data_IF_289763526238
#
_entry.id   IF_289763526238
#
_cell.length_a   1.000
_cell.length_b   1.000
_cell.length_c   1.000
_cell.angle_alpha   90.00
_cell.angle_beta   90.00
_cell.angle_gamma   90.00
#
_symmetry.space_group_name_H-M   'P 1'
#
loop_
_entity.id
_entity.type
_entity.pdbx_description
1 polymer ?
#
# COMPACT_ATOMS: atom_id res chain seq x y z
N UNK A 1 -17.16 -1.02 23.03
CA UNK A 1 -15.84 -0.82 21.52
C UNK A 1 -16.68 -2.67 20.78
N UNK A 2 -17.04 -2.04 19.39
CA UNK A 2 -17.40 -3.39 18.40
C UNK A 2 -16.06 -3.35 17.92
N UNK A 3 -15.69 -4.71 18.24
CA UNK A 3 -14.58 -5.35 17.73
C UNK A 3 -15.00 -5.32 16.52
N UNK A 4 -14.32 -4.98 15.01
CA UNK A 4 -14.31 -5.15 13.85
C UNK A 4 -13.94 -6.46 13.23
N UNK A 5 -14.99 -7.39 14.14
CA UNK A 5 -14.74 -8.83 13.67
C UNK A 5 -14.87 -9.48 12.21
N UNK A 6 -14.30 -8.40 11.23
CA UNK A 6 -14.56 -9.21 9.82
C UNK A 6 -13.50 -8.88 8.95
N UNK A 7 -12.51 -8.01 9.63
CA UNK A 7 -10.74 -7.95 9.61
C UNK A 7 -9.86 -9.11 9.57
N UNK A 8 -9.37 -9.87 8.31
CA UNK A 8 -7.92 -10.41 8.97
C UNK A 8 -6.58 -9.74 8.99
N UNK A 9 -6.00 -10.03 9.85
CA UNK A 9 -4.58 -9.14 9.79
C UNK A 9 -3.78 -9.98 8.68
N UNK A 10 -3.33 -9.48 7.87
CA UNK A 10 -1.90 -9.77 7.04
C UNK A 10 -0.52 -9.98 7.71
N UNK A 11 -0.84 -8.77 8.89
CA UNK A 11 0.54 -8.15 9.72
C UNK A 11 -0.24 -7.49 10.67
N UNK A 12 0.41 -8.01 12.00
CA UNK A 12 -0.24 -7.37 13.14
C UNK A 12 0.85 -7.36 14.01
N UNK A 13 1.95 -6.83 13.69
CA UNK A 13 3.07 -6.36 14.40
C UNK A 13 3.94 -7.43 15.06
N UNK A 14 3.46 -8.61 14.96
CA UNK A 14 4.14 -9.90 15.79
C UNK A 14 5.13 -10.47 14.84
N UNK A 15 4.76 -10.73 13.49
CA UNK A 15 5.10 -11.97 12.41
C UNK A 15 5.10 -11.58 11.44
N UNK A 16 6.09 -11.74 10.51
CA UNK A 16 6.56 -11.82 9.12
C UNK A 16 6.06 -12.76 8.49
N UNK A 17 5.41 -13.55 9.21
CA UNK A 17 4.95 -15.27 8.29
C UNK A 17 4.19 -14.78 7.11
N UNK A 18 4.10 -15.85 5.94
CA UNK A 18 3.69 -15.42 4.61
C UNK A 18 3.87 -14.02 4.07
N UNK A 19 5.04 -13.44 4.49
CA UNK A 19 5.91 -12.58 3.61
C UNK A 19 6.66 -12.69 3.03
N UNK A 20 7.37 -12.07 1.77
CA UNK A 20 8.44 -12.25 0.99
C UNK A 20 8.69 -11.15 0.70
N UNK A 21 9.83 -11.13 0.29
CA UNK A 21 10.88 -10.00 -0.46
C UNK A 21 11.22 -10.17 -1.89
N UNK A 22 10.95 -9.40 -2.71
CA UNK A 22 11.07 -9.83 -4.05
C UNK A 22 12.01 -7.90 -4.44
N UNK A 23 13.14 -8.87 -5.04
CA UNK A 23 14.29 -7.68 -5.04
C UNK A 23 15.18 -7.22 -3.92
N UNK A 24 15.89 -6.28 -4.11
CA UNK A 24 16.97 -5.62 -3.41
C UNK A 24 17.07 -5.63 -1.62
N UNK A 25 15.63 -4.97 -1.68
CA UNK A 25 15.29 -3.61 -0.25
C UNK A 25 14.82 -5.04 0.28
N UNK A 26 14.74 -3.98 2.12
CA UNK A 26 13.68 -5.27 3.07
C UNK A 26 13.36 -4.32 4.14
N UNK A 27 12.46 -5.40 4.51
CA UNK A 27 11.65 -4.23 5.79
C UNK A 27 11.83 -5.15 6.76
N UNK A 28 12.30 -3.69 8.20
CA UNK A 28 12.64 -4.25 9.39
C UNK A 28 11.56 -4.26 10.15
N UNK A 29 11.44 -5.13 11.45
CA UNK A 29 10.26 -5.00 12.46
C UNK A 29 10.79 -4.11 13.34
N UNK A 30 10.11 -2.93 13.53
CA UNK A 30 10.40 -1.91 14.90
C UNK A 30 10.00 -2.54 16.02
N UNK A 31 10.17 -3.34 16.85
CA UNK A 31 9.62 -3.32 18.17
C UNK A 31 8.65 -2.30 18.55
N UNK A 32 9.36 -1.02 18.74
CA UNK A 32 9.00 -0.35 19.99
C UNK A 32 7.37 0.30 19.39
N UNK A 33 6.99 0.26 17.93
CA UNK A 33 5.63 0.73 17.78
C UNK A 33 4.57 -0.70 16.68
N UNK A 34 5.79 -2.04 16.74
CA UNK A 34 5.01 -3.02 16.06
C UNK A 34 4.92 -2.31 14.89
N UNK A 35 5.85 -1.93 13.89
CA UNK A 35 5.53 -1.87 12.04
C UNK A 35 7.06 -2.10 11.64
N UNK A 36 6.43 -2.15 10.12
CA UNK A 36 7.47 -2.56 9.37
C UNK A 36 8.23 -1.22 8.57
N UNK A 37 9.15 -1.59 8.54
CA UNK A 37 10.16 0.37 7.77
C UNK A 37 11.03 -0.67 6.89
N UNK A 38 10.56 0.23 5.81
CA UNK A 38 11.55 -0.14 4.16
C UNK A 38 12.89 0.43 4.79
N UNK A 39 13.89 -0.41 4.30
CA UNK A 39 15.42 0.15 4.14
C UNK A 39 16.05 -0.28 2.61
N UNK A 40 17.21 -0.14 2.27
CA UNK A 40 17.65 -0.32 1.13
C UNK A 40 16.71 -0.69 0.17
N UNK A 41 16.15 -0.43 -0.50
CA UNK A 41 15.43 0.14 -1.79
C UNK A 41 16.07 -0.60 -3.17
N UNK A 42 15.57 -0.93 -3.95
CA UNK A 42 14.27 -1.03 -5.04
C UNK A 42 13.90 -2.39 -4.18
N UNK A 43 12.48 -2.54 -3.70
CA UNK A 43 12.01 -4.44 -3.91
C UNK A 43 10.35 -4.07 -3.56
N UNK A 44 10.03 -5.21 -3.06
CA UNK A 44 8.73 -5.57 -2.82
C UNK A 44 8.46 -6.79 -1.99
N UNK A 45 8.01 -5.97 -0.77
CA UNK A 45 7.52 -7.06 0.81
C UNK A 45 5.96 -7.67 0.08
N UNK A 46 5.65 -8.90 -0.10
CA UNK A 46 4.24 -8.96 -0.86
C UNK A 46 3.61 -10.14 0.17
N UNK A 47 2.78 -10.63 0.28
CA UNK A 47 1.99 -11.66 1.44
C UNK A 47 1.55 -12.27 0.46
N UNK A 48 2.10 -14.02 0.44
CA UNK A 48 2.48 -15.16 -0.41
C UNK A 48 1.24 -16.29 -0.20
N UNK A 49 0.59 -16.11 0.93
CA UNK A 49 -0.15 -17.04 1.23
C UNK A 49 -1.84 -17.16 0.40
N UNK A 50 -1.87 -15.79 -0.25
CA UNK A 50 -3.51 -16.18 -1.04
C UNK A 50 -3.34 -15.26 -1.91
N UNK A 51 -4.01 -15.18 -3.11
CA UNK A 51 -4.62 -13.80 -3.53
C UNK A 51 -6.00 -13.10 -3.15
N UNK A 52 -6.10 -12.52 -3.77
CA UNK A 52 -7.64 -11.92 -3.23
C UNK A 52 -8.19 -10.75 -4.20
N UNK A 53 -9.50 -11.00 -4.54
CA UNK A 53 -10.30 -10.74 -5.57
C UNK A 53 -10.76 -9.59 -5.24
N UNK A 54 -12.35 -9.85 -4.41
CA UNK A 54 -13.13 -8.24 -4.14
C UNK A 54 -12.90 -8.04 -2.62
N UNK A 55 -12.35 -6.79 -1.85
CA UNK A 55 -11.83 -6.88 -0.58
C UNK A 55 -11.43 -5.21 -0.13
N UNK A 56 -11.96 -5.20 0.95
CA UNK A 56 -11.13 -4.22 2.00
C UNK A 56 -9.91 -4.15 2.48
N UNK A 57 -8.96 -3.40 2.50
CA UNK A 57 -7.74 -3.26 2.73
C UNK A 57 -7.40 -2.18 3.19
N UNK A 58 -7.15 -2.19 4.37
CA UNK A 58 -6.34 -1.14 5.70
C UNK A 58 -5.11 -1.18 5.63
N UNK A 59 -4.09 0.05 5.41
CA UNK A 59 -3.09 0.06 5.83
C UNK A 59 -2.94 1.22 6.59
N UNK A 60 -2.06 0.93 8.04
CA UNK A 60 -1.57 2.58 8.62
C UNK A 60 -0.18 2.28 8.02
N UNK A 61 0.35 3.50 7.81
CA UNK A 61 1.66 3.63 7.27
C UNK A 61 2.25 5.56 7.69
N UNK A 62 3.49 5.09 7.70
CA UNK A 62 4.01 6.34 8.16
C UNK A 62 5.31 6.87 7.42
N UNK A 63 5.37 8.38 6.88
CA UNK A 63 6.74 8.67 6.55
C UNK A 63 7.68 9.62 8.13
N UNK A 64 8.82 8.85 7.10
CA UNK A 64 9.92 9.70 8.06
C UNK A 64 10.65 11.01 7.73
N UNK A 65 10.75 11.28 6.54
CA UNK A 65 10.98 12.51 5.78
C UNK A 65 9.76 13.02 4.62
N UNK A 66 9.57 13.92 4.80
CA UNK A 66 8.41 14.32 3.48
C UNK A 66 9.24 14.19 2.07
N UNK A 67 9.91 14.02 1.67
CA UNK A 67 10.24 13.23 0.51
C UNK A 67 10.71 11.68 0.78
N UNK A 68 9.92 10.97 1.63
CA UNK A 68 10.17 9.49 1.12
C UNK A 68 9.16 9.17 0.26
N UNK A 69 9.38 8.05 -0.33
CA UNK A 69 8.25 7.29 -1.35
C UNK A 69 8.14 5.62 -1.17
N UNK A 70 7.05 5.45 -1.21
CA UNK A 70 6.74 4.00 -1.45
C UNK A 70 5.58 3.87 -1.44
N UNK A 71 4.49 2.62 -1.91
CA UNK A 71 3.20 2.60 -2.29
C UNK A 71 2.79 0.96 -1.62
N UNK A 72 1.55 0.71 -1.86
CA UNK A 72 0.62 -0.07 -1.57
C UNK A 72 -0.02 -1.34 -2.90
N UNK A 73 0.84 -2.42 -3.36
CA UNK A 73 0.47 -2.50 -4.45
C UNK A 73 -0.91 -3.89 -3.99
N UNK A 74 -2.16 -3.88 -5.25
CA UNK A 74 -2.59 -4.68 -5.21
C UNK A 74 -2.98 -5.60 -6.20
N UNK A 75 -3.52 -6.46 -6.28
CA UNK A 75 -3.47 -7.42 -7.29
C UNK A 75 -2.94 -7.58 -8.45
N UNK A 76 -1.71 -7.68 -8.32
CA UNK A 76 -0.65 -7.95 -9.09
C UNK A 76 -0.47 -9.96 -8.94
N UNK A 77 0.58 -10.11 -10.27
CA UNK A 77 1.02 -11.29 -10.31
C UNK A 77 1.92 -11.51 -9.32
N UNK A 78 2.29 -13.31 -9.10
CA UNK A 78 3.02 -13.58 -8.48
C UNK A 78 4.69 -12.77 -9.34
N UNK A 79 5.40 -12.09 -8.40
CA UNK A 79 6.81 -11.67 -8.57
C UNK A 79 7.90 -12.13 -8.28
N UNK A 80 7.46 -13.46 -7.91
CA UNK A 80 8.88 -14.41 -7.69
C UNK A 80 9.58 -13.32 -7.00
N UNK A 81 11.10 -13.43 -7.98
CA UNK A 81 11.97 -12.09 -7.16
C UNK A 81 11.95 -10.85 -7.82
N UNK A 82 11.19 -10.43 -9.10
CA UNK A 82 10.88 -9.33 -9.38
C UNK A 82 10.07 -8.25 -9.06
N UNK A 83 10.24 -7.71 -8.39
CA UNK A 83 9.10 -6.15 -7.81
C UNK A 83 8.70 -5.38 -9.30
N UNK A 84 8.90 -5.19 -10.38
CA UNK A 84 8.32 -4.25 -11.32
C UNK A 84 6.99 -5.38 -12.17
N UNK A 85 6.78 -6.78 -11.60
CA UNK A 85 5.90 -7.74 -11.73
C UNK A 85 4.67 -7.08 -11.11
N UNK A 86 4.72 -6.46 -10.30
CA UNK A 86 3.67 -5.59 -9.51
C UNK A 86 3.30 -4.26 -10.49
N UNK A 87 3.98 -3.34 -10.26
CA UNK A 87 3.90 -2.17 -11.09
C UNK A 87 3.66 -2.43 -12.47
N UNK A 88 3.90 -3.46 -13.47
CA UNK A 88 2.95 -3.89 -14.74
C UNK A 88 1.72 -4.90 -14.69
N UNK A 89 1.44 -5.39 -13.47
CA UNK A 89 0.17 -6.46 -13.89
C UNK A 89 -0.39 -5.66 -12.39
N UNK A 90 -0.26 -5.24 -11.17
CA UNK A 90 -1.47 -4.94 -10.38
C UNK A 90 -1.63 -3.33 -10.88
N UNK A 91 -1.96 -2.60 -9.46
CA UNK A 91 -2.31 -1.18 -9.32
C UNK A 91 -1.39 -0.33 -7.77
N UNK A 92 -1.03 0.43 -8.17
CA UNK A 92 -0.07 0.78 -6.87
C UNK A 92 -0.77 2.26 -6.09
N UNK A 93 -0.92 2.17 -5.09
CA UNK A 93 -1.62 3.00 -4.26
C UNK A 93 -0.55 4.05 -3.42
N UNK A 94 -0.08 5.38 -4.40
CA UNK A 94 0.89 6.00 -4.11
C UNK A 94 1.45 6.51 -2.22
N UNK A 95 2.66 6.38 -2.16
CA UNK A 95 3.19 7.40 -0.92
C UNK A 95 4.11 8.31 -1.27
N UNK A 96 3.77 9.31 -1.51
CA UNK A 96 5.38 10.66 -2.36
C UNK A 96 4.23 11.83 -2.05
N UNK A 97 4.45 12.87 -1.28
CA UNK A 97 3.83 13.92 -0.49
C UNK A 97 4.08 14.82 -1.87
N UNK A 98 5.26 15.02 -2.04
CA UNK A 98 5.87 16.11 -3.04
C UNK A 98 5.82 15.26 -4.37
N UNK A 99 5.80 14.08 -5.05
CA UNK A 99 5.60 13.69 -6.27
C UNK A 99 7.16 14.31 -7.24
N UNK A 100 7.89 14.15 -6.35
CA UNK A 100 8.79 14.52 -7.26
C UNK A 100 9.23 13.46 -8.42
N UNK A 101 9.60 14.11 -9.60
CA UNK A 101 10.99 15.49 -9.68
C UNK A 101 9.39 16.50 -9.97
N UNK A 102 8.45 16.48 -10.62
CA UNK A 102 7.59 17.24 -10.95
C UNK A 102 6.19 18.07 -10.34
N UNK A 103 5.54 17.22 -9.12
CA UNK A 103 4.46 17.45 -8.27
C UNK A 103 3.72 16.66 -9.26
N UNK A 104 3.52 15.67 -10.28
CA UNK A 104 2.38 15.11 -10.93
C UNK A 104 1.35 14.93 -10.24
N UNK A 105 0.06 15.43 -10.08
CA UNK A 105 -0.93 14.78 -9.17
C UNK A 105 -1.12 13.44 -9.43
N UNK A 106 -1.02 12.77 -10.39
CA UNK A 106 -0.99 11.51 -10.90
C UNK A 106 0.55 10.42 -9.75
N UNK A 107 0.97 11.37 -9.38
CA UNK A 107 2.06 10.63 -8.36
C UNK A 107 1.76 10.96 -7.01
N UNK A 108 0.88 11.78 -6.58
CA UNK A 108 0.86 12.47 -5.46
C UNK A 108 0.08 11.04 -4.64
N UNK A 109 0.80 11.13 -3.00
CA UNK A 109 0.01 10.37 -2.30
C UNK A 109 -1.78 10.34 -2.10
N UNK A 110 -2.16 9.03 -1.93
CA UNK A 110 -3.73 8.57 -2.48
C UNK A 110 -4.09 8.19 -4.00
N UNK A 111 -3.29 8.75 -5.12
CA UNK A 111 -3.24 8.18 -6.58
C UNK A 111 -3.02 6.77 -6.57
N UNK A 112 -4.18 6.58 -7.37
CA UNK A 112 -3.98 5.06 -8.32
C UNK A 112 -2.34 5.51 -9.31
N UNK A 113 -1.54 4.88 -8.81
CA UNK A 113 0.01 5.74 -10.07
C UNK A 113 0.27 5.42 -11.21
N UNK A 114 0.20 6.73 -12.07
CA UNK A 114 -0.16 6.62 -13.29
C UNK A 114 -1.87 6.66 -13.80
N UNK A 115 -2.84 6.64 -13.22
CA UNK A 115 -4.22 6.35 -13.50
C UNK A 115 -5.14 7.04 -13.06
N UNK A 116 -4.96 7.70 -11.49
CA UNK A 116 -6.00 8.73 -11.16
C UNK A 116 -5.28 9.14 -10.02
N UNK A 117 -5.37 10.88 -10.35
CA UNK A 117 -5.11 11.69 -9.35
C UNK A 117 -6.32 11.49 -8.25
N UNK A 118 -5.37 12.06 -6.35
CA UNK A 118 -6.49 12.15 -5.78
C UNK A 118 -7.46 13.47 -5.69
N UNK A 119 -8.96 13.67 -5.18
CA UNK A 119 -8.92 14.58 -5.69
C UNK A 119 -8.66 15.63 -3.85
N UNK A 120 -7.95 15.00 -3.01
CA UNK A 120 -7.84 16.08 -1.92
C UNK A 120 -6.44 15.33 -1.77
N UNK A 121 -5.57 16.05 -2.41
CA UNK A 121 -4.15 15.98 -2.23
C UNK A 121 -2.91 15.93 -0.95
N UNK A 122 -4.13 16.82 0.15
CA UNK A 122 -3.49 16.95 1.54
C UNK A 122 -3.81 16.62 2.61
N UNK A 123 -4.85 15.08 2.57
CA UNK A 123 -5.45 14.46 3.22
C UNK A 123 -4.06 13.82 4.26
N UNK A 124 -3.02 14.23 3.74
CA UNK A 124 -2.07 13.10 4.79
C UNK A 124 -1.51 14.35 6.06
N UNK A 125 -1.22 13.42 7.32
CA UNK A 125 -0.70 13.98 8.26
C UNK A 125 0.71 14.15 8.06
N UNK A 126 1.20 15.17 8.95
CA UNK A 126 2.51 15.38 9.16
C UNK A 126 3.58 14.50 9.18
N UNK A 127 4.90 14.74 8.65
CA UNK A 127 5.77 13.55 8.81
C UNK A 127 5.44 13.04 10.46
N UNK A 128 6.07 12.12 10.55
CA UNK A 128 6.35 11.30 11.71
C UNK A 128 4.74 10.85 12.24
N UNK A 129 3.82 11.02 11.74
CA UNK A 129 2.37 10.35 12.01
C UNK A 129 1.67 9.83 11.41
N UNK A 130 1.19 8.75 11.97
CA UNK A 130 0.40 7.52 11.64
C UNK A 130 -0.42 8.21 10.33
N UNK A 131 -0.93 7.67 9.07
CA UNK A 131 -1.90 7.71 8.11
C UNK A 131 -2.61 6.19 8.10
N UNK A 132 -4.13 6.50 7.57
CA UNK A 132 -4.70 5.31 7.17
C UNK A 132 -5.11 5.35 5.65
N UNK A 133 -4.82 4.41 5.28
CA UNK A 133 -5.31 4.24 3.82
C UNK A 133 -6.32 2.82 3.86
N UNK A 134 -7.73 2.96 3.47
CA UNK A 134 -8.78 2.13 3.02
C UNK A 134 -8.82 2.49 1.51
N UNK A 135 -8.49 0.79 1.12
CA UNK A 135 -8.57 0.78 -0.31
C UNK A 135 -9.74 -0.16 -0.68
N UNK A 136 -10.53 0.03 -1.47
CA UNK A 136 -11.76 -1.10 -1.86
C UNK A 136 -11.56 -1.25 -3.50
N UNK A 137 -11.84 -2.27 -3.84
CA UNK A 137 -11.53 -3.24 -4.86
C UNK A 137 -12.77 -4.42 -5.03
N UNK A 138 -13.70 -3.81 -6.11
CA UNK A 138 -15.26 -4.70 -6.63
C UNK A 138 -14.79 -4.78 -7.93
N UNK A 139 -15.02 -6.31 -8.56
CA UNK A 139 -14.65 -6.08 -9.78
C UNK A 139 -13.62 -5.10 -10.46
N UNK A 140 -13.60 -4.87 -11.83
CA UNK A 140 -12.39 -3.72 -11.81
C UNK A 140 -12.79 -2.05 -11.14
N UNK A 141 -13.72 -1.49 -10.14
CA UNK A 141 -14.17 -0.39 -9.89
C UNK A 141 -12.91 -0.77 -7.96
N UNK A 142 -12.61 0.30 -8.14
CA UNK A 142 -11.54 0.98 -6.89
C UNK A 142 -12.15 2.10 -6.46
N UNK A 143 -11.18 1.98 -5.09
CA UNK A 143 -11.81 3.35 -4.72
C UNK A 143 -10.47 3.33 -3.40
N UNK A 144 -9.88 4.82 -3.45
CA UNK A 144 -9.08 5.17 -1.73
C UNK A 144 -9.62 5.83 -0.92
N UNK A 145 -9.36 6.12 0.07
CA UNK A 145 -9.61 6.83 1.08
C UNK A 145 -8.48 7.39 1.98
N UNK A 146 -7.64 8.03 2.04
CA UNK A 146 -6.99 8.41 3.19
C UNK A 146 -7.16 9.30 4.46
N UNK A 147 -7.07 8.65 5.74
CA UNK A 147 -7.74 9.45 6.99
C UNK A 147 -9.03 10.25 6.72
N UNK A 148 -9.95 9.21 6.36
CA UNK A 148 -11.56 9.01 6.64
C UNK A 148 -11.75 10.05 5.48
N UNK A 149 -10.77 11.00 4.57
CA UNK A 149 -11.35 11.72 3.36
C UNK A 149 -10.88 10.24 2.08
N UNK A 150 -12.20 10.48 0.74
CA UNK A 150 -12.10 10.21 -0.27
C UNK A 150 -10.89 10.99 -1.18
N UNK A 151 -9.73 10.03 -1.37
CA UNK A 151 -9.24 10.61 -2.54
C UNK A 151 -9.03 10.11 -3.53
N UNK A 152 -9.73 8.93 -3.37
CA UNK A 152 -10.07 8.21 -5.23
C UNK A 152 -11.72 7.76 -4.97
N UNK A 153 -12.58 8.48 -5.25
CA UNK A 153 -13.85 8.29 -5.20
C UNK A 153 -14.40 6.75 -5.82
N UNK A 154 -13.95 7.10 -6.99
CA UNK A 154 -14.45 5.59 -8.45
C UNK A 154 -13.32 5.77 -8.87
N UNK A 155 -12.68 4.69 -9.34
CA UNK A 155 -11.51 4.38 -10.62
C UNK A 155 -11.91 3.07 -10.89
N UNK A 156 -12.20 3.07 -12.40
CA UNK A 156 -12.66 1.99 -13.56
C UNK A 156 -11.22 1.21 -14.22
N UNK A 157 -10.63 0.13 -13.78
CA UNK A 157 -9.52 -0.40 -14.20
C UNK A 157 -9.99 -1.87 -15.43
N UNK A 158 -8.74 -1.98 -15.69
CA UNK A 158 -8.57 -3.22 -16.80
C UNK A 158 -7.20 -4.11 -17.00
N UNK A 159 -7.07 -3.95 -15.27
CA UNK A 159 -5.79 -5.01 -15.34
C UNK A 159 -6.97 -6.38 -14.37
N UNK A 160 -5.48 -7.09 -13.68
CA UNK A 160 -6.21 -8.41 -12.91
C UNK A 160 -7.47 -7.80 -11.76
N UNK A 161 -8.44 -9.02 -11.89
CA UNK A 161 -9.55 -8.88 -10.79
C UNK A 161 -8.85 -9.45 -9.74
N UNK A 162 -7.81 -10.36 -10.02
CA UNK A 162 -7.47 -11.26 -8.33
C UNK A 162 -5.87 -11.19 -8.33
N UNK A 163 -5.48 -10.81 -7.25
CA UNK A 163 -3.74 -11.23 -7.25
C UNK A 163 -3.44 -11.23 -5.94
N UNK A 164 -2.07 -10.73 -5.78
CA UNK A 164 -1.47 -10.95 -4.48
C UNK A 164 -1.88 -8.86 -4.21
N UNK A 165 -0.95 -8.92 -2.65
CA UNK A 165 -1.24 -7.29 -2.02
C UNK A 165 0.34 -7.70 -1.34
N UNK A 166 0.82 -6.06 -1.52
CA UNK A 166 2.55 -6.23 -1.14
C UNK A 166 2.48 -4.19 -0.72
N UNK A 167 3.72 -4.19 -0.26
CA UNK A 167 4.32 -3.06 0.12
C UNK A 167 5.64 -2.75 -0.46
N UNK A 168 5.76 -1.51 -1.21
CA UNK A 168 7.10 -1.10 -1.89
C UNK A 168 8.08 -0.48 -0.85
N UNK A 169 9.20 -1.21 -1.33
CA UNK A 169 10.70 -0.54 -0.89
C UNK A 169 11.12 0.43 -2.16
N UNK A 170 10.44 1.63 -2.37
CA UNK A 170 11.32 2.25 -3.56
C UNK A 170 12.58 2.37 -3.35
N UNK A 171 13.58 3.17 -3.03
CA UNK A 171 14.85 3.62 -2.97
C UNK A 171 15.81 3.30 -1.74
N UNK A 172 16.98 3.72 -1.40
CA UNK A 172 17.91 3.40 -0.15
C UNK A 172 18.00 4.65 0.81
N UNK A 173 16.77 5.92 0.36
CA UNK A 173 16.63 6.85 1.30
C UNK A 173 15.58 6.82 1.85
N UNK A 174 14.76 6.34 1.77
CA UNK A 174 12.80 6.46 1.46
C UNK A 174 12.54 5.72 2.89
N UNK A 175 12.54 5.87 4.14
CA UNK A 175 11.98 4.92 5.11
C UNK A 175 10.78 5.42 5.59
N UNK A 176 9.29 4.13 4.97
CA UNK A 176 8.25 4.40 5.72
C UNK A 176 7.98 3.00 6.78
N UNK A 177 7.40 3.02 7.17
CA UNK A 177 6.64 2.74 8.30
C UNK A 177 5.14 2.08 7.58
N UNK A 178 4.72 0.68 7.75
CA UNK A 178 3.41 -0.13 8.31
C UNK A 178 3.66 -0.83 9.28
N UNK A 179 2.52 -0.70 9.42
CA UNK A 179 1.33 -1.14 10.34
C UNK A 179 0.07 -2.00 10.16
N UNK A 180 -0.49 -3.04 11.09
CA UNK A 180 -2.19 -2.97 11.10
C UNK A 180 -2.57 -3.34 9.58
N UNK A 181 -1.79 -3.98 8.93
CA UNK A 181 -2.04 -4.52 7.47
C UNK A 181 -3.14 -5.45 7.53
N UNK A 182 -4.68 -5.27 7.05
CA UNK A 182 -6.01 -5.89 6.97
C UNK A 182 -6.68 -5.79 6.80
N UNK A 183 -7.29 -6.86 5.71
CA UNK A 183 -8.23 -7.31 4.51
C UNK A 183 -9.17 -8.19 5.03
N UNK A 184 -10.41 -7.65 4.76
CA UNK A 184 -11.90 -7.63 4.52
C UNK A 184 -12.20 -8.34 2.77
N UNK A 185 -12.49 -9.57 2.99
CA UNK A 185 -12.88 -10.42 1.42
C UNK A 185 -14.23 -9.95 1.57
N UNK A 186 -15.10 -9.59 0.79
CA UNK A 186 -16.84 -9.37 0.13
C UNK A 186 -17.33 -10.22 -0.48
N UNK A 187 -18.00 -10.79 -0.05
CA UNK A 187 -18.87 -11.71 -0.31
C UNK A 187 -19.69 -11.57 -1.04
N UNK A 188 -19.42 -12.20 -2.49
CA UNK A 188 -20.55 -12.22 -3.29
C UNK A 188 -22.47 -12.84 -3.25
#
# INVERSE_FOLDING_TARGET
>A
MTIDNEFSYLFDGQSMDGWRMAGAGKFVLVEYDKSLQSQGGMGLLWYTKRKYKDFVLKVDWKVSRKDDNSGIFIRFSNPDNDPWIAVNTGYEIQIDDMAMPDGNPLHKTGAIYNFAAPSNANASKPVGQWNTFEIEATGQKYSVTLNDVKAIPEFTGNKLTEGYIGIQNHDVDSHVSFKNIRIKEKKI
#
